data_IF_585480165260
#
_entry.id   IF_585480165260
#
_cell.length_a   1.000
_cell.length_b   1.000
_cell.length_c   1.000
_cell.angle_alpha   90.00
_cell.angle_beta   90.00
_cell.angle_gamma   90.00
#
_symmetry.space_group_name_H-M   'P 1'
#
loop_
_entity.id
_entity.type
_entity.pdbx_description
1 polymer ?
#
# COMPACT_ATOMS: atom_id res chain seq x y z
N UNK A 1 -6.68 -58.10 -37.52
CA UNK A 1 -5.80 -58.13 -36.65
C UNK A 1 -5.65 -56.53 -36.14
N UNK A 2 -6.31 -56.13 -35.19
CA UNK A 2 -6.55 -54.68 -34.73
C UNK A 2 -5.62 -54.21 -33.52
N UNK A 3 -4.24 -53.41 -33.97
CA UNK A 3 -3.30 -53.23 -33.01
C UNK A 3 -3.77 -51.57 -32.17
N UNK A 4 -4.62 -51.74 -31.57
CA UNK A 4 -4.63 -50.81 -30.91
C UNK A 4 -3.71 -50.08 -29.84
N UNK A 5 -3.35 -48.75 -30.23
CA UNK A 5 -2.18 -48.10 -30.02
C UNK A 5 -2.92 -47.50 -28.57
N UNK A 6 -2.00 -48.07 -27.60
CA UNK A 6 -2.40 -47.83 -25.97
C UNK A 6 -1.76 -46.15 -26.13
N UNK A 7 -2.80 -45.29 -25.64
CA UNK A 7 -2.11 -43.83 -25.06
C UNK A 7 -1.72 -44.07 -23.55
N UNK A 8 -0.37 -43.57 -23.74
CA UNK A 8 0.35 -44.11 -22.42
C UNK A 8 0.07 -42.53 -21.37
N UNK A 9 -0.86 -42.70 -20.90
CA UNK A 9 -1.47 -41.54 -19.39
C UNK A 9 -0.33 -41.54 -18.82
N UNK A 10 0.35 -40.16 -19.09
CA UNK A 10 1.28 -40.11 -17.69
C UNK A 10 0.79 -39.75 -16.77
N UNK A 11 1.12 -40.32 -15.57
CA UNK A 11 0.49 -40.11 -14.37
C UNK A 11 0.25 -38.87 -13.88
N UNK A 12 -0.88 -38.57 -13.53
CA UNK A 12 -0.93 -37.00 -13.06
C UNK A 12 0.34 -36.96 -11.61
N UNK A 13 0.77 -35.37 -12.60
CA UNK A 13 1.81 -35.07 -11.58
C UNK A 13 1.26 -34.45 -10.24
N UNK A 14 1.54 -34.94 -8.97
CA UNK A 14 1.44 -34.90 -7.59
C UNK A 14 1.49 -32.92 -7.05
N UNK A 15 2.28 -32.76 -7.89
CA UNK A 15 2.39 -31.11 -7.87
C UNK A 15 2.57 -30.54 -9.25
N UNK A 16 2.47 -28.66 -9.24
CA UNK A 16 2.61 -28.35 -10.02
C UNK A 16 3.84 -27.66 -10.15
N UNK A 17 4.53 -27.05 -11.50
CA UNK A 17 5.67 -26.84 -11.60
C UNK A 17 6.04 -25.24 -11.60
N UNK A 18 4.67 -24.89 -11.94
CA UNK A 18 4.44 -23.36 -11.81
C UNK A 18 3.45 -22.72 -11.66
N UNK A 19 2.61 -21.58 -11.10
CA UNK A 19 2.16 -20.95 -10.93
C UNK A 19 0.58 -21.04 -11.75
N UNK A 20 1.44 -20.97 -12.76
CA UNK A 20 0.58 -20.83 -14.37
C UNK A 20 -0.25 -21.81 -14.63
N UNK A 21 0.44 -22.88 -14.51
CA UNK A 21 -0.11 -24.17 -14.91
C UNK A 21 -1.15 -24.40 -13.29
N UNK A 22 -1.19 -24.17 -12.35
CA UNK A 22 -1.86 -24.17 -11.78
C UNK A 22 -3.21 -23.13 -11.83
N UNK A 23 -2.90 -22.23 -12.12
CA UNK A 23 -4.37 -21.34 -12.26
C UNK A 23 -4.56 -21.90 -14.17
N UNK A 24 -4.11 -22.31 -15.20
CA UNK A 24 -4.90 -23.07 -15.65
C UNK A 24 -5.48 -24.47 -15.90
N UNK A 25 -5.00 -24.83 -14.72
CA UNK A 25 -5.73 -25.86 -14.51
C UNK A 25 -7.12 -25.74 -13.42
N UNK A 26 -6.96 -24.55 -12.64
CA UNK A 26 -8.25 -23.78 -12.13
C UNK A 26 -9.42 -23.08 -12.90
N UNK A 27 -8.89 -22.83 -14.33
CA UNK A 27 -9.84 -22.48 -15.10
C UNK A 27 -10.54 -23.61 -15.75
N UNK A 28 -9.90 -24.63 -16.09
CA UNK A 28 -10.57 -25.65 -17.44
C UNK A 28 -11.30 -26.15 -16.19
N UNK A 29 -11.17 -26.81 -14.69
CA UNK A 29 -11.60 -27.35 -13.87
C UNK A 29 -13.66 -26.50 -13.97
N UNK A 30 -13.01 -25.02 -13.59
CA UNK A 30 -14.46 -24.16 -13.59
C UNK A 30 -14.85 -23.72 -14.46
N UNK A 31 -14.38 -23.55 -15.77
CA UNK A 31 -15.33 -23.20 -17.14
C UNK A 31 -15.94 -24.07 -17.72
N UNK A 32 -15.10 -24.93 -17.42
CA UNK A 32 -15.09 -26.10 -19.06
C UNK A 32 -15.83 -27.37 -17.87
N UNK A 33 -14.86 -28.04 -16.27
CA UNK A 33 -16.11 -29.21 -16.09
C UNK A 33 -16.77 -28.54 -15.01
N UNK A 34 -17.38 -27.58 -15.11
CA UNK A 34 -17.91 -27.03 -13.72
C UNK A 34 -17.70 -27.53 -12.30
N UNK A 35 -16.23 -27.42 -11.87
CA UNK A 35 -15.81 -28.32 -10.59
C UNK A 35 -15.20 -27.04 -10.01
N UNK A 36 -15.29 -26.67 -8.44
CA UNK A 36 -15.01 -25.87 -8.29
C UNK A 36 -13.31 -26.24 -7.94
N UNK A 37 -12.42 -25.09 -8.19
CA UNK A 37 -11.22 -25.31 -8.13
C UNK A 37 -10.28 -24.85 -7.08
N UNK A 38 -10.81 -25.84 -5.82
CA UNK A 38 -10.20 -25.53 -4.00
C UNK A 38 -8.97 -25.54 -4.22
N UNK A 39 -8.18 -24.65 -3.35
CA UNK A 39 -6.73 -24.84 -3.26
C UNK A 39 -5.87 -24.25 -4.61
N UNK A 40 -6.35 -24.02 -5.77
CA UNK A 40 -5.77 -23.53 -6.91
C UNK A 40 -5.84 -22.34 -7.15
N UNK A 41 -7.21 -21.47 -6.69
CA UNK A 41 -6.71 -19.92 -6.58
C UNK A 41 -7.75 -19.60 -5.47
N UNK A 42 -7.29 -18.07 -5.09
CA UNK A 42 -8.11 -17.37 -4.37
C UNK A 42 -9.44 -17.79 -3.93
N UNK A 43 -10.04 -17.68 -2.68
CA UNK A 43 -11.54 -17.83 -2.75
C UNK A 43 -12.24 -16.91 -3.40
N UNK A 44 -11.76 -15.45 -3.31
CA UNK A 44 -12.47 -14.12 -3.34
C UNK A 44 -12.61 -14.11 -4.95
N UNK A 45 -11.59 -14.57 -5.63
CA UNK A 45 -11.73 -15.19 -7.59
C UNK A 45 -12.55 -16.22 -7.53
N UNK A 46 -12.89 -17.35 -7.24
CA UNK A 46 -13.69 -18.04 -7.50
C UNK A 46 -14.91 -17.33 -7.48
N UNK A 47 -14.93 -16.71 -6.32
CA UNK A 47 -16.83 -16.11 -5.95
C UNK A 47 -16.58 -14.85 -7.03
N UNK A 48 -15.50 -14.38 -7.43
CA UNK A 48 -15.88 -13.50 -8.58
C UNK A 48 -16.41 -13.96 -9.72
N UNK A 49 -15.36 -14.80 -10.56
CA UNK A 49 -15.61 -15.47 -11.11
C UNK A 49 -17.32 -16.20 -11.29
N UNK A 50 -18.20 -16.60 -10.55
CA UNK A 50 -19.10 -16.98 -10.15
C UNK A 50 -19.98 -15.94 -10.05
N UNK A 51 -19.84 -14.58 -9.79
CA UNK A 51 -20.45 -13.94 -10.02
C UNK A 51 -20.59 -13.09 -11.32
N UNK A 52 -19.58 -13.39 -12.23
CA UNK A 52 -20.00 -12.97 -13.72
C UNK A 52 -20.44 -13.69 -14.51
N UNK A 53 -20.78 -15.65 -14.13
CA UNK A 53 -20.94 -15.88 -14.62
C UNK A 53 -22.78 -16.30 -14.10
N UNK A 54 -23.05 -15.60 -12.81
CA UNK A 54 -24.77 -15.35 -13.14
C UNK A 54 -24.84 -14.14 -13.33
N UNK A 55 -23.84 -13.38 -13.77
CA UNK A 55 -24.19 -11.80 -14.51
C UNK A 55 -24.62 -11.75 -16.13
N UNK A 56 -24.42 -13.57 -16.76
CA UNK A 56 -24.32 -14.14 -17.79
C UNK A 56 -23.39 -13.64 -18.25
N UNK A 57 -22.14 -13.60 -18.12
CA UNK A 57 -21.15 -12.83 -19.10
C UNK A 57 -20.37 -14.73 -19.51
N UNK A 58 -19.32 -13.95 -20.39
CA UNK A 58 -18.87 -15.39 -20.56
C UNK A 58 -17.05 -15.35 -21.15
N UNK A 59 -16.59 -15.78 -20.75
CA UNK A 59 -14.85 -15.71 -20.72
C UNK A 59 -14.22 -15.37 -21.71
N UNK A 60 -15.00 -15.50 -23.00
CA UNK A 60 -14.64 -15.29 -24.11
C UNK A 60 -15.04 -13.49 -24.87
N UNK A 61 -15.94 -13.27 -23.75
CA UNK A 61 -16.22 -11.37 -24.40
C UNK A 61 -15.33 -10.88 -24.42
N UNK A 62 -15.30 -9.73 -25.50
CA UNK A 62 -14.48 -8.71 -25.58
C UNK A 62 -14.60 -7.63 -24.47
N UNK A 63 -13.62 -6.97 -23.88
CA UNK A 63 -14.56 -6.06 -22.51
C UNK A 63 -13.82 -4.38 -23.17
N UNK A 64 -14.70 -3.68 -23.10
CA UNK A 64 -14.15 -1.98 -23.39
C UNK A 64 -14.00 -1.32 -22.05
N UNK A 65 -12.89 -0.29 -22.17
CA UNK A 65 -12.63 0.28 -21.92
C UNK A 65 -13.34 1.75 -21.71
N UNK A 66 -14.31 2.08 -22.30
CA UNK A 66 -15.06 3.32 -22.99
C UNK A 66 -15.23 3.91 -21.31
N UNK A 67 -14.87 5.04 -21.16
CA UNK A 67 -14.79 5.87 -20.16
C UNK A 67 -16.79 5.93 -19.54
N UNK A 68 -17.15 6.50 -18.88
CA UNK A 68 -18.66 6.63 -18.57
C UNK A 68 -18.90 7.90 -18.96
N UNK A 69 -20.17 8.11 -19.00
CA UNK A 69 -20.51 9.61 -19.76
C UNK A 69 -20.27 10.71 -19.00
N UNK A 70 -19.80 11.90 -19.35
CA UNK A 70 -19.11 12.64 -18.89
C UNK A 70 -20.04 13.73 -17.10
N UNK A 71 -21.26 12.94 -17.29
CA UNK A 71 -21.81 13.65 -16.38
C UNK A 71 -21.49 12.70 -15.22
N UNK A 72 -21.55 11.29 -15.66
CA UNK A 72 -21.18 10.62 -14.03
C UNK A 72 -19.66 10.63 -14.03
N UNK A 73 -18.91 10.84 -14.87
CA UNK A 73 -17.72 11.37 -14.75
C UNK A 73 -17.25 12.33 -13.66
N UNK A 74 -17.74 13.53 -13.82
CA UNK A 74 -17.72 14.42 -13.49
C UNK A 74 -18.17 14.65 -11.63
N UNK A 75 -19.58 13.34 -11.72
CA UNK A 75 -20.05 13.34 -10.33
C UNK A 75 -19.17 13.16 -9.53
N UNK A 76 -18.34 11.29 -9.97
CA UNK A 76 -17.55 10.36 -9.63
C UNK A 76 -16.01 11.61 -9.27
N UNK A 77 -15.71 12.61 -9.55
CA UNK A 77 -14.76 13.35 -9.44
C UNK A 77 -15.02 14.18 -8.07
N UNK A 78 -16.68 14.85 -8.33
CA UNK A 78 -16.89 15.67 -7.00
C UNK A 78 -17.12 14.87 -6.02
N UNK A 79 -17.49 13.66 -5.83
CA UNK A 79 -17.84 13.35 -4.54
C UNK A 79 -16.01 12.64 -4.08
N UNK A 80 -15.22 12.07 -5.22
CA UNK A 80 -13.96 11.70 -4.49
C UNK A 80 -12.65 13.28 -3.83
N UNK A 81 -13.28 14.43 -4.04
CA UNK A 81 -12.90 15.47 -4.02
C UNK A 81 -11.80 15.73 -3.08
N UNK A 82 -12.38 14.91 -1.57
CA UNK A 82 -11.89 14.99 0.11
C UNK A 82 -10.95 13.95 -0.65
N UNK A 83 -10.81 12.62 -0.64
CA UNK A 83 -10.27 11.96 -1.43
C UNK A 83 -9.06 12.18 -1.97
N UNK A 84 -9.20 12.89 -3.51
CA UNK A 84 -7.92 13.61 -3.95
C UNK A 84 -7.46 14.02 -3.32
N UNK A 85 -7.82 14.98 -2.29
CA UNK A 85 -7.04 15.91 -2.08
C UNK A 85 -5.82 15.16 -0.88
N UNK A 86 -6.25 14.34 -0.32
CA UNK A 86 -6.16 13.59 0.64
C UNK A 86 -4.66 12.64 -0.03
N UNK A 87 -4.75 12.63 -0.67
CA UNK A 87 -4.13 11.77 -1.69
C UNK A 87 -2.93 12.01 -2.60
N UNK A 88 -3.51 13.18 -2.87
CA UNK A 88 -2.19 13.82 -3.88
C UNK A 88 -0.70 13.77 -3.57
N UNK A 89 -0.73 13.87 -2.32
CA UNK A 89 1.10 13.65 -1.67
C UNK A 89 1.35 12.07 -2.60
N UNK A 90 0.84 11.22 -1.53
CA UNK A 90 1.02 9.58 -1.67
C UNK A 90 1.29 9.36 -3.17
N UNK A 91 -0.17 9.48 -4.03
CA UNK A 91 0.12 9.56 -5.43
C UNK A 91 1.75 9.90 -5.92
N UNK A 92 1.70 11.13 -6.00
CA UNK A 92 2.95 11.88 -6.34
C UNK A 92 4.50 10.97 -5.90
N UNK A 93 4.04 10.45 -4.83
CA UNK A 93 5.67 9.33 -4.10
C UNK A 93 5.31 7.88 -4.65
N UNK A 94 4.32 7.96 -5.02
CA UNK A 94 4.45 6.43 -5.28
C UNK A 94 4.57 6.11 -6.84
N UNK A 95 4.11 7.47 -7.20
CA UNK A 95 4.51 7.45 -9.27
C UNK A 95 5.97 7.69 -9.13
N UNK A 96 6.60 8.22 -8.31
CA UNK A 96 8.06 8.62 -8.32
C UNK A 96 9.02 7.15 -7.93
N UNK A 97 8.35 6.60 -7.08
CA UNK A 97 8.67 5.02 -6.85
C UNK A 97 9.12 4.11 -7.58
N UNK A 98 7.56 3.85 -8.56
CA UNK A 98 7.30 3.41 -9.77
C UNK A 98 8.22 3.46 -10.80
N UNK A 99 8.43 4.84 -10.76
CA UNK A 99 9.32 5.27 -12.42
C UNK A 99 10.15 4.55 -12.99
N UNK A 100 10.78 3.84 -12.28
CA UNK A 100 11.50 2.72 -13.87
C UNK A 100 10.94 1.50 -13.23
N UNK A 101 9.72 1.48 -12.80
CA UNK A 101 9.21 0.42 -13.48
C UNK A 101 8.08 -0.06 -14.65
N UNK A 102 7.23 -0.72 -15.33
CA UNK A 102 6.09 -0.90 -16.42
C UNK A 102 4.87 -0.96 -15.33
N UNK A 103 4.71 0.15 -14.53
CA UNK A 103 3.62 -0.13 -13.53
C UNK A 103 3.11 1.26 -13.95
N UNK A 104 1.84 0.94 -13.68
CA UNK A 104 0.90 2.11 -13.62
C UNK A 104 0.27 2.22 -12.24
N UNK A 105 0.05 3.51 -11.39
CA UNK A 105 -1.29 3.71 -10.39
C UNK A 105 -2.44 4.15 -11.22
N UNK A 106 -3.18 3.89 -10.60
CA UNK A 106 -4.52 4.37 -10.63
C UNK A 106 -5.17 4.53 -9.33
N UNK A 107 -6.25 5.19 -9.34
CA UNK A 107 -7.03 5.67 -7.93
C UNK A 107 -9.01 5.67 -8.23
N UNK A 108 -9.38 4.39 -7.76
CA UNK A 108 -10.97 4.61 -8.23
C UNK A 108 -11.35 5.19 -7.60
N UNK A 109 -13.10 5.64 -7.55
CA UNK A 109 -14.42 5.80 -6.49
C UNK A 109 -14.99 4.51 -6.19
N UNK A 110 -15.35 4.35 -4.97
CA UNK A 110 -15.93 3.19 -4.36
C UNK A 110 -16.75 2.48 -5.56
N UNK A 111 -16.95 3.32 -6.66
CA UNK A 111 -17.92 2.56 -7.83
C UNK A 111 -16.69 1.87 -8.52
N UNK A 112 -15.70 1.64 -8.74
CA UNK A 112 -14.83 1.14 -9.34
C UNK A 112 -14.68 2.49 -10.43
N UNK A 113 -15.28 3.77 -10.77
CA UNK A 113 -15.10 4.79 -11.78
C UNK A 113 -13.26 4.89 -11.32
N UNK A 114 -12.43 5.48 -12.47
CA UNK A 114 -11.13 5.89 -12.03
C UNK A 114 -11.27 7.33 -11.97
N UNK A 115 -10.73 7.65 -10.72
CA UNK A 115 -11.08 9.53 -10.54
C UNK A 115 -9.11 9.70 -10.65
N UNK A 116 -8.49 9.18 -10.68
CA UNK A 116 -6.81 9.83 -10.71
C UNK A 116 -6.35 8.61 -11.52
N UNK A 117 -5.12 8.72 -12.52
CA UNK A 117 -4.39 7.54 -13.31
C UNK A 117 -3.47 8.35 -13.61
N UNK A 118 -1.69 7.80 -13.41
CA UNK A 118 -0.40 7.89 -14.09
C UNK A 118 -0.84 8.13 -15.23
N UNK A 119 0.23 9.07 -15.89
CA UNK A 119 0.32 8.81 -17.14
C UNK A 119 0.82 7.99 -17.37
N UNK A 120 0.62 6.79 -18.08
CA UNK A 120 1.38 5.44 -18.73
C UNK A 120 2.45 6.57 -19.60
N UNK A 121 3.87 6.03 -18.99
CA UNK A 121 5.05 6.19 -19.71
C UNK A 121 4.76 4.75 -20.37
N UNK A 122 5.01 5.34 -22.38
CA UNK A 122 4.86 4.64 -23.14
C UNK A 122 5.76 3.38 -23.15
N UNK A 123 5.51 2.41 -22.26
CA UNK A 123 6.01 1.08 -22.47
C UNK A 123 5.47 0.58 -23.69
N UNK A 124 6.86 0.12 -24.76
CA UNK A 124 6.29 -0.47 -26.36
C UNK A 124 5.49 -1.85 -26.10
N UNK A 125 4.55 -2.07 -26.62
CA UNK A 125 3.80 -3.31 -26.74
C UNK A 125 2.52 -2.92 -25.93
N UNK A 126 2.04 -2.23 -25.06
CA UNK A 126 0.77 -1.85 -24.28
C UNK A 126 0.35 -1.54 -24.60
N UNK A 127 -1.25 -2.14 -25.03
CA UNK A 127 -2.68 -2.05 -25.48
C UNK A 127 -3.45 -1.81 -24.78
N UNK A 128 -3.70 -2.54 -23.61
CA UNK A 128 -4.97 -2.72 -22.53
C UNK A 128 -4.59 -1.51 -21.52
N UNK A 129 -3.07 -0.88 -20.67
CA UNK A 129 -3.28 -0.19 -20.06
C UNK A 129 -3.44 1.24 -20.39
N UNK A 130 -2.97 1.98 -21.71
CA UNK A 130 -3.53 3.45 -21.50
C UNK A 130 -4.93 3.36 -22.13
N UNK A 131 -5.79 1.83 -22.26
CA UNK A 131 -7.20 2.42 -22.63
C UNK A 131 -7.97 2.18 -21.14
N UNK A 132 -7.43 1.30 -20.24
CA UNK A 132 -7.67 1.32 -18.59
C UNK A 132 -7.26 2.55 -17.63
N UNK A 133 -6.11 3.02 -17.79
CA UNK A 133 -5.44 4.24 -17.49
C UNK A 133 -6.14 5.26 -17.49
N UNK A 134 -7.31 5.72 -17.77
CA UNK A 134 -8.02 7.22 -17.95
C UNK A 134 -9.18 7.08 -16.98
N UNK A 135 -9.30 8.93 -16.76
CA UNK A 135 -9.96 8.95 -15.84
C UNK A 135 -11.16 9.03 -16.27
N UNK A 136 -12.65 8.37 -15.75
CA UNK A 136 -14.21 7.93 -15.76
C UNK A 136 -13.97 6.42 -16.32
N UNK A 137 -12.90 5.73 -16.88
CA UNK A 137 -13.08 4.29 -16.86
C UNK A 137 -13.43 3.60 -15.39
N UNK A 138 -14.70 2.86 -16.31
CA UNK A 138 -14.90 1.93 -15.10
C UNK A 138 -14.67 0.36 -14.94
N UNK A 139 -13.61 0.28 -13.82
CA UNK A 139 -12.94 -0.74 -13.60
C UNK A 139 -13.83 -1.69 -12.54
N UNK A 140 -15.35 -1.73 -12.14
CA UNK A 140 -16.02 -2.22 -11.53
C UNK A 140 -16.20 -3.82 -12.03
N UNK A 141 -16.14 -4.78 -10.99
CA UNK A 141 -16.48 -6.43 -11.49
C UNK A 141 -17.38 -6.10 -12.45
N UNK A 142 -18.68 -5.71 -12.38
CA UNK A 142 -19.76 -5.57 -13.12
C UNK A 142 -19.29 -4.69 -14.86
N UNK A 143 -18.23 -4.67 -14.83
CA UNK A 143 -18.09 -3.97 -16.34
C UNK A 143 -16.69 -4.73 -16.77
N UNK A 144 -15.66 -5.00 -15.75
CA UNK A 144 -14.01 -5.69 -17.01
C UNK A 144 -14.12 -7.14 -16.06
N UNK A 145 -15.30 -7.36 -15.19
CA UNK A 145 -15.22 -8.74 -14.57
C UNK A 145 -14.20 -8.55 -13.82
N UNK A 146 -13.70 -10.37 -12.99
CA UNK A 146 -12.50 -10.12 -12.02
C UNK A 146 -11.57 -9.29 -12.43
N UNK A 147 -11.29 -8.16 -11.57
CA UNK A 147 -9.76 -7.67 -11.24
C UNK A 147 -9.46 -7.26 -9.60
N UNK A 148 -8.41 -6.56 -9.78
CA UNK A 148 -7.88 -6.10 -8.49
C UNK A 148 -8.93 -5.10 -7.41
N UNK A 149 -8.65 -4.22 -8.66
CA UNK A 149 -9.95 -2.88 -8.57
C UNK A 149 -11.01 -2.93 -8.02
N UNK A 150 -11.52 -4.06 -8.74
CA UNK A 150 -13.35 -4.27 -8.28
C UNK A 150 -13.54 -5.03 -7.63
N UNK A 151 -12.59 -6.00 -7.57
CA UNK A 151 -12.63 -7.36 -6.25
C UNK A 151 -12.88 -6.27 -5.06
N UNK A 152 -11.47 -5.74 -4.82
CA UNK A 152 -11.14 -4.73 -3.33
C UNK A 152 -12.61 -4.04 -2.86
N UNK A 153 -13.32 -3.01 -4.28
CA UNK A 153 -14.49 -2.12 -4.16
C UNK A 153 -15.48 -3.11 -3.63
N UNK A 154 -15.71 -4.31 -3.73
CA UNK A 154 -16.76 -4.98 -3.86
C UNK A 154 -16.51 -6.36 -2.08
N UNK A 155 -15.41 -5.83 -1.99
CA UNK A 155 -15.01 -7.03 -0.42
C UNK A 155 -14.20 -6.35 0.53
N UNK A 156 -14.18 -5.20 0.00
CA UNK A 156 -13.33 -4.23 1.05
C UNK A 156 -11.81 -4.68 1.44
N UNK A 157 -11.41 -5.74 0.68
CA UNK A 157 -10.30 -6.17 1.17
C UNK A 157 -9.10 -6.22 -0.11
N UNK A 158 -7.70 -5.90 0.30
CA UNK A 158 -6.96 -5.78 -0.30
C UNK A 158 -7.22 -7.49 -1.32
N UNK A 159 -6.34 -7.03 -3.03
CA UNK A 159 -6.55 -7.98 -3.52
C UNK A 159 -5.27 -7.84 -4.56
N UNK A 160 -4.70 -9.33 -5.01
CA UNK A 160 -4.01 -9.37 -6.28
C UNK A 160 -4.90 -9.83 -7.09
N UNK A 161 -5.07 -10.07 -8.61
CA UNK A 161 -5.32 -10.73 -9.29
C UNK A 161 -4.15 -10.70 -10.55
N UNK A 162 -3.68 -11.82 -11.01
CA UNK A 162 -2.80 -12.43 -11.73
C UNK A 162 -2.87 -12.92 -12.98
N UNK A 163 -2.85 -12.63 -14.09
CA UNK A 163 -3.06 -13.21 -15.71
C UNK A 163 -4.41 -13.94 -15.79
N UNK A 164 -4.31 -14.96 -15.50
CA UNK A 164 -5.53 -15.66 -16.10
C UNK A 164 -6.01 -16.12 -14.50
N UNK A 165 -6.18 -15.31 -13.82
CA UNK A 165 -6.78 -15.04 -12.78
C UNK A 165 -8.09 -13.99 -13.12
N UNK A 166 -7.90 -12.93 -14.00
CA UNK A 166 -8.53 -12.37 -14.57
C UNK A 166 -9.77 -13.03 -15.12
N UNK A 167 -11.50 -12.49 -15.05
CA UNK A 167 -12.70 -13.76 -15.60
C UNK A 167 -12.29 -13.77 -17.44
N UNK A 168 -12.09 -12.34 -18.14
CA UNK A 168 -12.18 -11.86 -19.39
C UNK A 168 -10.67 -12.87 -19.95
N UNK A 169 -11.26 -13.70 -21.48
CA UNK A 169 -9.96 -13.99 -21.76
C UNK A 169 -8.57 -12.80 -22.24
N UNK A 170 -9.16 -11.78 -22.88
CA UNK A 170 -8.74 -10.57 -23.46
C UNK A 170 -7.78 -9.57 -22.91
N UNK A 171 -7.55 -9.32 -21.43
CA UNK A 171 -7.53 -8.99 -20.42
C UNK A 171 -6.32 -9.77 -19.19
N UNK A 172 -6.10 -11.24 -19.74
CA UNK A 172 -5.41 -11.81 -18.92
C UNK A 172 -3.68 -11.70 -19.27
N UNK A 173 -3.36 -10.85 -19.62
CA UNK A 173 -2.07 -10.15 -19.83
C UNK A 173 -1.99 -9.54 -18.53
N UNK A 174 -2.41 -8.95 -17.54
CA UNK A 174 -2.54 -7.40 -16.42
C UNK A 174 -2.61 -8.25 -15.58
N UNK A 175 -1.80 -7.74 -14.81
CA UNK A 175 -1.36 -8.05 -13.31
C UNK A 175 -1.62 -7.06 -12.30
N UNK A 176 -2.79 -6.81 -11.38
CA UNK A 176 -3.00 -6.05 -10.63
C UNK A 176 -3.10 -6.24 -8.92
N UNK A 177 -2.73 -4.85 -8.53
CA UNK A 177 -2.74 -5.23 -6.69
C UNK A 177 -3.42 -3.94 -6.32
N UNK A 178 -4.27 -4.06 -5.33
CA UNK A 178 -5.29 -3.20 -4.77
C UNK A 178 -5.25 -2.74 -3.44
N UNK A 179 -5.57 -1.87 -2.86
CA UNK A 179 -5.65 -2.17 -1.62
C UNK A 179 -7.12 -0.94 -1.30
N UNK A 180 -8.36 -0.97 -0.54
CA UNK A 180 -9.17 0.43 -0.17
C UNK A 180 -8.52 0.77 0.56
N UNK A 181 -9.13 2.21 0.53
CA UNK A 181 -9.11 3.23 1.51
C UNK A 181 -10.11 3.64 2.29
N UNK A 182 -10.55 3.87 3.36
CA UNK A 182 -11.23 3.96 4.20
C UNK A 182 -12.04 5.36 4.71
N UNK A 183 -12.96 5.64 4.73
CA UNK A 183 -13.59 6.51 5.43
C UNK A 183 -13.80 6.65 6.98
N UNK A 184 -14.31 7.66 7.47
CA UNK A 184 -14.42 7.99 9.22
C UNK A 184 -15.83 6.49 9.55
N UNK A 185 -16.59 6.45 8.11
CA UNK A 185 -17.45 5.73 8.54
C UNK A 185 -16.99 3.75 8.29
N UNK A 186 -15.61 3.66 8.15
CA UNK A 186 -15.25 2.30 7.92
C UNK A 186 -15.12 1.93 5.79
N UNK A 187 -16.25 2.03 5.48
CA UNK A 187 -17.07 1.87 4.14
C UNK A 187 -15.72 2.73 3.36
N UNK A 188 -15.26 1.86 1.94
CA UNK A 188 -14.70 1.99 0.91
C UNK A 188 -15.08 3.21 0.51
N UNK A 189 -14.16 4.14 0.90
CA UNK A 189 -13.85 5.26 0.08
C UNK A 189 -13.48 5.72 -1.70
N UNK A 190 -12.39 4.86 -1.59
CA UNK A 190 -11.94 4.54 -2.99
C UNK A 190 -11.00 3.37 -2.90
N UNK A 191 -10.44 3.28 -3.95
CA UNK A 191 -9.05 1.76 -4.04
C UNK A 191 -8.32 2.20 -4.48
N UNK A 192 -6.75 1.84 -4.30
CA UNK A 192 -5.07 2.29 -4.58
C UNK A 192 -5.05 0.96 -5.62
N UNK A 193 -4.89 1.27 -6.51
CA UNK A 193 -4.40 0.11 -7.41
C UNK A 193 -3.16 0.57 -8.08
N UNK A 194 -2.48 -0.68 -8.60
CA UNK A 194 -1.02 -0.54 -9.34
C UNK A 194 -1.47 -1.75 -10.02
N UNK A 195 -0.76 -1.69 -11.39
CA UNK A 195 -1.59 -2.45 -12.46
C UNK A 195 -0.04 -2.62 -13.74
N UNK A 196 0.35 -3.49 -14.25
CA UNK A 196 0.91 -3.55 -15.24
C UNK A 196 0.51 -4.75 -16.31
N UNK A 197 1.03 -4.40 -17.32
CA UNK A 197 0.39 -5.73 -19.05
C UNK A 197 1.92 -5.61 -19.46
N UNK A 198 1.46 -7.39 -19.27
CA UNK A 198 2.48 -8.36 -19.57
C UNK A 198 3.72 -8.81 -19.16
N UNK A 199 3.99 -7.69 -17.69
CA UNK A 199 5.08 -7.79 -17.49
C UNK A 199 4.65 -8.38 -15.78
N UNK A 200 5.51 -9.13 -15.15
CA UNK A 200 5.41 -9.13 -14.23
C UNK A 200 5.99 -8.26 -12.69
N UNK A 201 5.47 -8.10 -11.40
CA UNK A 201 5.77 -7.29 -10.86
C UNK A 201 7.27 -7.51 -9.75
N UNK A 202 7.95 -6.92 -10.12
CA UNK A 202 9.32 -6.85 -9.68
C UNK A 202 9.72 -7.14 -8.17
N UNK A 203 8.42 -6.71 -7.41
CA UNK A 203 8.52 -6.11 -5.72
C UNK A 203 7.13 -6.93 -5.25
N UNK A 204 7.13 -6.59 -4.17
CA UNK A 204 5.83 -7.28 -3.71
C UNK A 204 4.88 -5.90 -4.07
N UNK A 205 4.19 -5.80 -4.73
CA UNK A 205 3.10 -4.96 -4.89
C UNK A 205 2.09 -4.93 -3.84
N UNK A 206 1.54 -5.99 -4.06
CA UNK A 206 0.16 -5.94 -2.35
C UNK A 206 0.84 -5.24 -1.65
N UNK A 207 2.28 -5.15 -0.76
CA UNK A 207 2.72 -4.96 0.15
C UNK A 207 2.65 -3.31 -0.07
N UNK A 208 3.45 -2.87 -1.13
CA UNK A 208 3.23 -1.51 -1.47
C UNK A 208 2.07 -0.40 -1.69
N UNK A 209 1.07 -1.47 -2.00
CA UNK A 209 0.00 -0.94 -2.32
C UNK A 209 -0.77 -0.62 -1.40
N UNK A 210 -0.40 -1.82 -0.19
CA UNK A 210 -1.54 -1.27 1.14
C UNK A 210 -0.58 -0.44 1.99
N UNK A 211 0.32 -0.31 1.93
CA UNK A 211 1.33 1.00 2.30
C UNK A 211 0.85 2.41 2.02
N UNK A 212 0.74 2.69 1.12
CA UNK A 212 0.26 3.94 0.59
C UNK A 212 -1.05 4.04 0.70
N UNK A 213 -2.09 3.18 0.22
CA UNK A 213 -3.24 2.96 0.94
C UNK A 213 -3.72 3.41 2.42
N UNK A 214 -2.69 2.90 3.16
CA UNK A 214 -2.92 3.25 4.55
C UNK A 214 -2.50 4.91 4.77
N UNK A 215 -1.94 5.09 4.12
CA UNK A 215 -1.31 6.13 4.43
C UNK A 215 -2.08 7.55 3.81
N UNK A 216 -2.79 7.38 2.73
CA UNK A 216 -3.80 7.88 2.26
C UNK A 216 -5.05 7.90 3.12
N UNK A 217 -5.53 6.68 3.66
CA UNK A 217 -6.39 6.90 4.39
C UNK A 217 -6.24 7.42 5.81
N UNK A 218 -5.08 7.59 6.37
CA UNK A 218 -4.65 8.13 7.65
C UNK A 218 -4.73 9.80 7.51
N UNK A 219 -4.51 10.27 6.06
CA UNK A 219 -4.70 11.27 5.61
C UNK A 219 -6.24 11.92 5.63
N UNK A 220 -7.00 11.10 4.74
CA UNK A 220 -8.49 11.30 4.93
C UNK A 220 -9.15 11.48 6.23
N UNK A 221 -9.19 10.59 6.63
CA UNK A 221 -9.30 10.74 8.46
C UNK A 221 -9.13 11.64 9.20
N UNK A 222 -7.89 12.23 8.65
CA UNK A 222 -7.13 13.35 9.36
C UNK A 222 -7.79 14.97 8.97
N UNK A 223 -8.48 14.98 7.81
CA UNK A 223 -8.68 15.86 6.87
C UNK A 223 -10.09 15.73 7.43
N UNK A 224 -10.93 15.59 8.12
CA UNK A 224 -12.08 15.91 8.68
C UNK A 224 -12.30 17.48 9.43
N UNK A 225 -13.21 17.86 8.74
CA UNK A 225 -13.69 19.39 9.60
C UNK A 225 -14.61 19.57 10.38
N UNK A 226 -14.13 18.70 11.23
CA UNK A 226 -14.53 18.32 12.57
C UNK A 226 -13.72 18.62 13.83
N UNK A 227 -13.97 18.96 15.47
CA UNK A 227 -13.25 19.01 16.35
C UNK A 227 -12.90 18.05 16.74
N UNK A 228 -11.62 17.52 16.91
CA UNK A 228 -11.78 16.10 17.43
C UNK A 228 -10.40 16.13 18.42
N UNK A 229 -10.16 15.43 19.56
CA UNK A 229 -9.40 14.93 19.96
C UNK A 229 -8.65 13.58 18.81
N UNK A 230 -7.66 13.74 18.32
CA UNK A 230 -6.88 12.95 16.98
C UNK A 230 -5.91 12.46 18.61
N UNK A 231 -6.22 10.82 18.55
CA UNK A 231 -5.15 10.14 19.51
C UNK A 231 -4.12 9.41 18.35
N UNK A 232 -2.91 9.57 18.36
CA UNK A 232 -1.93 8.72 17.68
C UNK A 232 -1.55 7.34 18.61
N UNK A 233 -1.55 6.23 18.30
CA UNK A 233 -0.69 5.68 19.22
C UNK A 233 -0.16 4.58 18.61
N UNK A 234 0.86 3.62 19.47
CA UNK A 234 1.71 2.55 18.48
C UNK A 234 2.55 1.97 20.09
N UNK A 235 2.47 0.31 19.88
CA UNK A 235 3.59 -0.34 20.86
C UNK A 235 5.09 0.13 20.73
N UNK A 236 5.75 1.13 19.37
CA UNK A 236 7.12 1.98 19.52
C UNK A 236 6.85 3.36 18.86
N UNK A 237 7.62 3.71 19.89
CA UNK A 237 7.46 5.26 19.41
C UNK A 237 7.56 6.02 18.14
N UNK A 238 8.54 4.83 17.33
CA UNK A 238 9.34 5.47 16.24
C UNK A 238 8.37 5.02 15.39
N UNK A 239 7.01 4.76 14.71
CA UNK A 239 6.17 4.03 14.52
C UNK A 239 4.98 4.89 14.05
N UNK A 240 4.61 5.71 15.43
CA UNK A 240 4.29 7.24 15.60
C UNK A 240 4.68 8.10 14.13
N UNK A 241 3.15 8.65 13.63
CA UNK A 241 3.51 9.91 12.36
C UNK A 241 4.23 9.04 10.87
N UNK A 242 3.98 7.62 11.18
CA UNK A 242 3.92 6.71 9.86
C UNK A 242 2.85 6.35 9.26
N UNK A 243 2.38 5.56 8.27
CA UNK A 243 1.56 4.69 8.28
C UNK A 243 1.07 3.41 9.03
N UNK A 244 1.68 3.00 9.89
CA UNK A 244 1.60 2.05 10.78
C UNK A 244 1.01 2.67 12.07
N UNK A 245 0.98 4.05 12.06
CA UNK A 245 0.28 4.21 13.20
C UNK A 245 -1.16 4.33 13.47
N UNK A 246 -1.72 3.70 14.98
CA UNK A 246 -2.99 3.74 15.27
C UNK A 246 -3.55 5.29 15.46
N UNK A 247 -4.99 5.63 14.54
CA UNK A 247 -5.15 7.13 14.92
C UNK A 247 -6.83 6.52 14.96
N UNK A 248 -7.44 7.34 16.21
CA UNK A 248 -8.58 7.60 16.73
C UNK A 248 -8.86 8.94 17.00
N UNK A 249 -9.87 9.38 16.68
CA UNK A 249 -10.91 10.36 16.74
C UNK A 249 -11.62 10.41 17.71
N UNK A 250 -11.47 11.49 18.81
CA UNK A 250 -12.23 11.10 19.67
C UNK A 250 -13.42 12.63 19.73
N UNK A 251 -14.61 12.81 19.74
CA UNK A 251 -15.49 13.86 19.43
C UNK A 251 -15.90 14.46 21.20
N UNK A 252 -16.11 15.33 21.30
CA UNK A 252 -15.97 16.32 22.36
C UNK A 252 -16.80 15.53 23.58
N UNK A 253 -17.80 14.94 22.86
CA UNK A 253 -18.21 14.24 23.96
C UNK A 253 -17.66 13.00 24.87
N UNK A 254 -17.13 12.80 24.47
CA UNK A 254 -16.32 11.42 24.65
C UNK A 254 -15.87 9.87 23.91
N UNK A 255 -16.79 10.43 22.61
CA UNK A 255 -17.20 9.13 22.19
C UNK A 255 -16.40 9.28 21.29
N UNK A 256 -15.68 8.11 20.94
CA UNK A 256 -14.96 7.40 19.43
C UNK A 256 -15.84 7.87 18.18
N UNK A 257 -15.36 8.63 17.82
CA UNK A 257 -16.36 8.92 15.93
C UNK A 257 -15.84 8.39 15.21
N UNK A 258 -14.16 8.18 14.70
CA UNK A 258 -13.82 6.79 14.20
C UNK A 258 -11.91 6.70 14.51
N UNK A 259 -11.82 5.07 14.17
CA UNK A 259 -10.76 4.89 14.06
C UNK A 259 -9.75 4.13 13.31
N UNK A 260 -8.70 3.83 12.75
CA UNK A 260 -8.01 3.66 11.39
C UNK A 260 -8.30 2.02 11.89
N UNK A 261 -7.83 1.13 10.72
CA UNK A 261 -7.32 -0.25 11.16
C UNK A 261 -6.23 -0.50 12.30
N UNK A 262 -4.97 0.28 12.02
CA UNK A 262 -4.18 -0.15 12.95
C UNK A 262 -4.42 0.17 14.83
N UNK A 263 -5.18 1.40 14.79
CA UNK A 263 -5.63 1.48 16.18
C UNK A 263 -7.18 0.37 16.33
N UNK A 264 -7.69 -0.03 15.81
CA UNK A 264 -8.70 -0.87 16.24
C UNK A 264 -8.24 -2.46 16.30
N UNK A 265 -6.82 -2.48 15.80
CA UNK A 265 -6.35 -4.14 16.01
C UNK A 265 -5.27 -3.66 17.78
N UNK A 266 -4.96 -2.50 17.87
CA UNK A 266 -4.25 -2.22 19.29
C UNK A 266 -5.21 -2.61 20.51
N UNK A 267 -6.34 -1.94 20.22
CA UNK A 267 -7.41 -1.37 21.04
C UNK A 267 -8.30 -2.90 21.22
N UNK A 268 -8.00 -3.76 20.69
CA UNK A 268 -8.93 -4.72 20.33
C UNK A 268 -10.37 -4.65 19.55
N UNK A 269 -10.90 -4.09 19.21
CA UNK A 269 -12.20 -3.21 19.25
C UNK A 269 -12.42 -3.48 17.50
N UNK A 270 -13.83 -3.68 17.21
CA UNK A 270 -14.68 -3.85 16.13
C UNK A 270 -14.02 -2.73 15.29
N UNK A 271 -14.06 -2.47 14.04
CA UNK A 271 -14.14 -1.68 13.24
C UNK A 271 -15.19 -1.85 12.32
N UNK A 272 -16.01 -0.23 12.22
CA UNK A 272 -15.67 1.40 12.79
C UNK A 272 -16.18 1.08 14.14
N UNK A 273 -14.91 1.39 14.97
CA UNK A 273 -15.31 2.37 16.28
C UNK A 273 -16.21 2.78 16.61
N UNK A 274 -17.10 3.65 15.95
CA UNK A 274 -18.00 4.91 16.41
C UNK A 274 -18.95 4.49 17.35
N UNK A 275 -18.87 5.29 18.18
CA UNK A 275 -19.99 5.55 19.57
C UNK A 275 -19.10 5.19 20.54
N UNK A 276 -17.88 4.35 20.77
CA UNK A 276 -17.65 3.51 21.88
C UNK A 276 -17.02 4.61 22.49
N UNK A 277 -17.14 4.36 23.92
CA UNK A 277 -16.61 5.21 24.99
C UNK A 277 -15.04 5.34 25.17
N UNK A 278 -14.43 6.83 24.97
CA UNK A 278 -13.07 7.02 24.89
C UNK A 278 -12.79 6.00 26.15
N UNK A 279 -13.30 6.35 27.50
CA UNK A 279 -12.59 5.94 28.70
C UNK A 279 -12.65 4.34 28.82
N UNK A 280 -13.54 3.56 27.94
CA UNK A 280 -13.57 2.01 28.00
C UNK A 280 -12.24 1.23 26.79
N UNK A 281 -12.28 1.91 25.87
CA UNK A 281 -11.15 2.01 25.33
C UNK A 281 -9.53 1.88 25.41
N UNK A 282 -9.20 3.29 26.05
CA UNK A 282 -8.30 3.57 26.94
C UNK A 282 -7.81 4.11 28.47
N UNK A 283 -8.70 3.74 29.29
CA UNK A 283 -8.57 3.76 30.53
C UNK A 283 -8.68 5.51 30.94
N UNK A 284 -8.95 6.00 30.08
CA UNK A 284 -8.65 7.82 30.10
C UNK A 284 -10.14 8.30 29.86
N UNK A 285 -10.50 9.51 30.00
CA UNK A 285 -11.37 9.94 30.33
C UNK A 285 -11.14 11.27 29.13
N UNK A 286 -12.44 11.82 28.28
CA UNK A 286 -12.36 13.22 27.27
C UNK A 286 -10.97 14.52 28.35
N UNK A 287 -11.32 14.84 29.53
CA UNK A 287 -10.92 15.76 29.80
C UNK A 287 -9.23 15.54 29.97
N UNK A 288 -8.58 13.86 30.64
CA UNK A 288 -7.70 13.44 30.57
C UNK A 288 -6.63 13.29 29.32
N UNK A 289 -7.52 13.41 27.65
CA UNK A 289 -7.38 13.68 26.81
C UNK A 289 -6.62 14.30 26.29
N UNK A 290 -7.67 15.78 27.00
CA UNK A 290 -8.08 16.59 26.41
C UNK A 290 -6.60 17.59 27.33
N UNK A 291 -5.84 17.38 28.57
CA UNK A 291 -5.00 17.60 29.32
C UNK A 291 -3.72 17.11 28.94
N UNK A 292 -3.73 16.37 27.69
CA UNK A 292 -2.59 15.37 27.30
C UNK A 292 -2.07 15.64 25.97
N UNK A 293 -3.31 16.53 25.39
CA UNK A 293 -3.16 17.25 23.72
C UNK A 293 -1.95 18.71 24.27
N UNK A 294 -1.70 19.12 25.77
CA UNK A 294 -0.60 20.04 25.88
C UNK A 294 0.89 19.32 25.74
N UNK A 295 0.68 18.42 25.70
CA UNK A 295 2.00 16.90 25.77
C UNK A 295 2.89 17.67 24.24
N UNK A 296 3.72 18.00 23.75
CA UNK A 296 4.06 17.34 22.24
C UNK A 296 5.27 16.36 22.03
N UNK A 297 5.35 15.93 23.05
CA UNK A 297 5.73 14.47 22.55
C UNK A 297 4.83 12.76 23.26
N UNK A 298 5.30 12.19 22.43
CA UNK A 298 4.80 10.94 23.14
C UNK A 298 5.07 9.84 24.53
N UNK A 299 3.94 9.87 25.53
CA UNK A 299 4.17 9.45 26.41
C UNK A 299 3.76 7.70 26.51
N UNK A 300 4.54 6.84 27.27
CA UNK A 300 3.47 5.33 27.61
C UNK A 300 2.81 5.46 28.37
N UNK A 301 1.77 4.26 28.00
CA UNK A 301 0.35 4.22 28.15
C UNK A 301 0.14 2.76 28.29
N UNK A 302 -0.69 2.42 29.49
CA UNK A 302 -0.96 1.44 29.27
C UNK A 302 -2.51 1.18 28.97
N UNK A 303 -2.99 0.25 27.92
CA UNK A 303 -4.54 0.05 27.44
C UNK A 303 -5.04 -0.55 28.73
N UNK A 304 -6.64 -1.41 28.72
CA UNK A 304 -6.93 -1.52 29.37
C UNK A 304 -7.09 -3.27 29.05
N UNK A 305 -6.71 -3.80 27.70
CA UNK A 305 -5.98 -4.81 27.38
C UNK A 305 -4.79 -5.32 28.39
N UNK A 306 -4.03 -4.84 28.79
CA UNK A 306 -3.09 -4.82 29.35
C UNK A 306 -1.18 -4.06 28.91
N UNK A 307 -1.63 -4.41 27.56
CA UNK A 307 -0.94 -3.35 26.41
C UNK A 307 -0.57 -2.29 26.76
N UNK A 308 1.13 -2.21 26.21
CA UNK A 308 1.92 -1.00 26.73
C UNK A 308 2.13 -0.24 25.38
N UNK A 309 1.09 1.13 24.96
CA UNK A 309 1.59 1.74 23.89
C UNK A 309 1.72 3.42 24.44
N UNK A 310 3.07 3.78 23.09
CA UNK A 310 3.02 5.19 23.15
C UNK A 310 1.72 5.71 22.40
N UNK A 311 1.36 6.68 23.42
CA UNK A 311 0.28 7.53 22.84
C UNK A 311 0.61 9.44 23.02
N UNK A 312 0.40 9.97 22.02
CA UNK A 312 0.19 11.56 21.57
C UNK A 312 -1.14 11.99 21.35
N UNK A 313 -2.06 12.33 22.21
CA UNK A 313 -3.37 13.61 21.92
C UNK A 313 -2.92 14.59 21.01
N UNK A 314 -3.74 14.95 20.14
CA UNK A 314 -3.27 15.98 19.33
C UNK A 314 -4.70 16.64 19.44
N UNK A 315 -4.93 17.91 19.39
CA UNK A 315 -6.46 19.02 18.91
C UNK A 315 -6.59 18.93 17.56
N UNK A 316 -7.20 18.73 16.91
CA UNK A 316 -8.12 19.48 15.60
C UNK A 316 -9.09 20.42 15.57
N UNK A 317 -8.45 21.10 14.96
CA UNK A 317 -9.91 22.24 15.01
C UNK A 317 -10.50 22.18 13.91
N UNK A 318 -11.53 22.68 13.34
CA UNK A 318 -12.54 22.33 12.07
C UNK A 318 -11.99 23.77 10.94
N UNK A 319 -10.93 24.43 11.10
CA UNK A 319 -10.22 25.16 10.01
C UNK A 319 -8.85 23.89 9.57
N UNK A 320 -8.50 23.14 10.33
CA UNK A 320 -7.63 22.13 9.81
C UNK A 320 -6.01 22.57 10.07
N UNK A 321 -5.86 23.05 10.88
CA UNK A 321 -5.05 24.04 11.59
C UNK A 321 -3.90 23.19 12.42
N UNK A 322 -4.04 21.77 12.13
CA UNK A 322 -2.94 20.66 12.56
C UNK A 322 -1.86 20.72 11.94
N UNK A 323 -0.54 20.66 12.33
CA UNK A 323 0.94 20.41 12.09
C UNK A 323 1.14 19.36 10.93
N UNK A 324 1.61 19.78 9.04
CA UNK A 324 0.63 18.72 8.37
C UNK A 324 2.97 18.74 8.80
N UNK A 325 2.75 17.19 9.43
CA UNK A 325 4.24 16.16 9.07
C UNK A 325 3.69 15.60 7.57
N UNK A 326 4.46 16.25 7.10
CA UNK A 326 5.02 15.34 5.55
C UNK A 326 6.10 14.39 5.97
N UNK A 327 5.44 13.20 4.90
CA UNK A 327 6.17 11.66 5.17
C UNK A 327 7.19 12.36 4.50
N UNK A 328 8.95 12.26 4.56
CA UNK A 328 10.15 12.16 4.17
C UNK A 328 10.32 13.66 3.49
N UNK A 329 10.55 14.35 3.99
CA UNK A 329 11.74 15.43 3.92
C UNK A 329 12.83 15.49 4.38
N UNK A 330 14.43 15.90 3.54
CA UNK A 330 15.31 15.46 4.20
C UNK A 330 15.47 16.39 5.62
N UNK A 331 15.95 14.92 6.68
CA UNK A 331 16.44 15.70 7.72
C UNK A 331 17.34 17.06 7.91
N UNK A 332 16.81 17.91 8.74
CA UNK A 332 17.56 19.23 8.55
C UNK A 332 18.92 18.74 9.28
N UNK A 333 20.29 19.28 8.76
CA UNK A 333 21.46 19.29 9.02
C UNK A 333 21.35 20.26 10.63
N UNK A 334 21.46 19.87 11.66
CA UNK A 334 21.37 20.89 12.98
C UNK A 334 22.92 21.16 12.49
N UNK A 335 23.44 23.01 11.43
CA UNK A 335 24.70 23.62 11.91
C UNK A 335 24.05 24.97 11.99
N UNK A 336 23.96 25.25 13.33
CA UNK A 336 23.26 26.79 14.02
C UNK A 336 24.32 26.82 14.84
N UNK A 337 25.70 27.68 13.77
CA UNK A 337 26.70 28.40 14.40
C UNK A 337 26.49 29.78 14.48
N UNK A 338 25.59 30.42 15.61
CA UNK A 338 25.47 32.06 15.23
C UNK A 338 27.10 32.72 15.36
N UNK A 339 27.52 33.69 14.92
CA UNK A 339 28.41 35.26 15.29
C UNK A 339 27.46 36.67 14.57
N UNK A 340 27.44 37.18 14.73
CA UNK A 340 27.42 38.42 14.34
C UNK A 340 28.09 39.34 14.06
N UNK A 341 29.15 40.13 13.43
CA UNK A 341 29.49 41.25 13.51
C UNK A 341 30.05 41.96 12.08
N UNK A 342 29.26 42.98 11.95
CA UNK A 342 29.63 43.88 10.88
C UNK A 342 31.10 43.73 10.12
N UNK A 343 31.30 44.36 8.86
CA UNK A 343 31.94 44.87 8.54
C UNK A 343 32.98 45.44 7.17
N UNK A 344 32.26 45.93 6.19
CA UNK A 344 32.87 46.68 5.24
C UNK A 344 34.34 45.98 4.10
N UNK A 345 33.92 46.08 2.85
CA UNK A 345 34.85 46.55 1.81
C UNK A 345 36.07 45.69 1.71
N UNK A 346 36.60 45.54 -0.29
CA UNK A 346 37.12 44.92 -1.22
C UNK A 346 36.70 43.58 -1.96
N UNK A 347 36.87 44.24 -3.05
CA UNK A 347 37.25 43.34 -3.89
C UNK A 347 38.84 43.91 -4.49
N UNK A 348 39.62 43.37 -5.16
CA UNK A 348 39.29 42.51 -6.53
C UNK A 348 40.21 40.99 -7.09
N UNK A 349 39.36 40.54 -7.72
CA UNK A 349 40.28 39.60 -8.98
C UNK A 349 41.12 39.21 -9.20
N UNK A 350 40.96 38.14 -10.01
CA UNK A 350 41.53 37.30 -10.85
C UNK A 350 42.64 36.54 -10.32
N UNK A 351 42.78 34.62 -10.70
CA UNK A 351 43.60 33.95 -11.59
C UNK A 351 43.17 32.57 -11.59
N UNK A 352 43.13 31.97 -12.51
CA UNK A 352 42.56 31.04 -12.83
C UNK A 352 44.51 30.09 -13.14
N UNK A 353 44.34 28.58 -12.47
CA UNK A 353 45.06 27.85 -13.32
C UNK A 353 44.69 26.82 -12.99
N UNK A 354 44.85 25.52 -14.14
CA UNK A 354 45.22 24.14 -14.53
C UNK A 354 46.03 23.64 -14.01
N UNK A 355 45.76 22.29 -13.53
CA UNK A 355 46.56 21.25 -13.20
C UNK A 355 45.58 19.69 -12.95
N UNK A 356 45.73 18.70 -13.68
CA UNK A 356 45.92 17.55 -14.42
C UNK A 356 45.80 16.76 -12.61
N UNK A 357 44.91 15.51 -13.59
CA UNK A 357 44.83 14.35 -12.55
C UNK A 357 46.04 13.92 -12.40
N UNK A 358 46.57 12.65 -11.32
CA UNK A 358 46.55 11.44 -11.95
C UNK A 358 45.99 10.45 -11.15
N UNK A 359 46.03 9.47 -11.72
CA UNK A 359 45.68 8.19 -11.75
C UNK A 359 46.22 6.92 -10.45
N UNK A 360 45.23 5.77 -10.02
CA UNK A 360 45.76 4.64 -8.93
C UNK A 360 45.71 5.17 -8.04
N UNK A 361 44.97 3.97 -7.11
CA UNK A 361 45.23 3.37 -5.67
C UNK A 361 43.88 2.66 -4.77
N UNK A 362 43.67 2.09 -5.22
CA UNK A 362 43.56 0.77 -4.20
C UNK A 362 43.93 1.09 -2.41
N UNK A 363 42.81 1.35 -1.67
CA UNK A 363 42.85 1.16 -0.33
C UNK A 363 41.95 1.11 0.69
N UNK A 364 42.29 -0.53 0.95
CA UNK A 364 40.93 -0.97 1.66
C UNK A 364 41.04 0.14 3.24
N UNK A 365 40.01 0.75 3.59
CA UNK A 365 39.75 1.15 4.94
C UNK A 365 39.68 -0.25 6.20
N UNK A 366 40.27 -0.42 7.12
CA UNK A 366 39.94 -1.30 7.88
C UNK A 366 39.07 -1.03 9.05
N UNK A 367 37.94 -2.05 9.07
CA UNK A 367 36.74 -2.22 9.99
C UNK A 367 37.30 -1.91 11.44
N UNK A 368 37.12 -0.21 11.71
CA UNK A 368 37.15 -0.46 13.25
C UNK A 368 36.93 -1.52 14.40
N UNK A 369 37.32 -1.94 15.14
CA UNK A 369 36.49 -3.33 16.28
C UNK A 369 35.86 -2.17 17.52
N UNK A 370 34.38 -2.38 17.56
CA UNK A 370 33.70 -1.77 18.19
C UNK A 370 32.20 -1.27 17.45
N UNK A 371 31.95 -1.38 16.34
CA UNK A 371 30.29 -1.33 15.99
C UNK A 371 29.53 -2.69 16.50
N UNK A 372 28.44 -2.76 16.73
CA UNK A 372 27.19 -3.89 16.85
C UNK A 372 27.14 -4.20 15.16
N UNK A 373 27.51 -3.90 14.01
CA UNK A 373 27.60 -3.96 13.12
C UNK A 373 28.52 -5.14 12.56
N UNK A 374 29.77 -4.58 13.01
CA UNK A 374 31.10 -5.51 12.66
C UNK A 374 31.35 -6.70 13.68
N UNK A 375 30.37 -6.76 15.05
CA UNK A 375 30.71 -7.94 15.90
C UNK A 375 30.21 -8.81 15.35
N UNK A 376 28.34 -8.69 14.71
CA UNK A 376 27.34 -9.34 14.07
C UNK A 376 27.99 -10.20 12.32
N UNK A 377 28.50 -9.46 11.97
CA UNK A 377 29.45 -9.49 10.62
C UNK A 377 30.20 -10.62 10.93
N UNK A 378 31.03 -10.59 11.89
CA UNK A 378 32.52 -11.53 12.54
C UNK A 378 31.65 -12.69 13.25
N UNK A 379 30.30 -12.83 13.71
CA UNK A 379 29.79 -13.95 13.86
C UNK A 379 29.10 -14.41 12.96
N UNK A 380 28.71 -14.18 12.48
CA UNK A 380 28.65 -14.54 10.58
C UNK A 380 29.14 -15.47 10.17
N UNK A 381 30.45 -14.86 9.61
CA UNK A 381 31.60 -14.60 9.59
C UNK A 381 32.09 -16.49 10.01
N UNK A 382 32.46 -16.29 10.95
CA UNK A 382 32.84 -17.24 11.52
C UNK A 382 31.95 -18.69 12.18
N UNK A 383 30.80 -18.51 12.10
CA UNK A 383 29.36 -19.47 12.33
C UNK A 383 29.26 -20.07 11.01
N UNK A 384 29.42 -19.52 9.36
CA UNK A 384 29.60 -19.64 8.41
C UNK A 384 30.69 -20.90 8.12
N UNK A 385 32.25 -20.75 8.56
CA UNK A 385 33.56 -21.10 8.33
C UNK A 385 33.48 -22.37 9.41
N UNK A 386 32.49 -22.31 10.66
CA UNK A 386 31.90 -23.58 10.98
C UNK A 386 31.45 -24.62 10.83
N UNK A 387 30.37 -24.27 9.77
CA UNK A 387 29.96 -24.72 9.19
C UNK A 387 29.89 -25.42 7.83
N UNK A 388 31.43 -24.93 7.31
CA UNK A 388 31.99 -25.27 5.70
C UNK A 388 31.12 -25.23 4.80
N UNK A 389 30.44 -23.96 5.16
CA UNK A 389 29.55 -22.79 4.11
C UNK A 389 27.66 -23.03 3.80
N UNK A 390 27.56 -24.44 5.17
CA UNK A 390 26.31 -24.55 5.20
C UNK A 390 25.24 -23.59 5.69
N UNK A 391 24.53 -22.98 5.26
CA UNK A 391 23.88 -22.12 6.13
C UNK A 391 22.43 -22.31 7.03
N UNK A 392 22.05 -23.49 6.05
CA UNK A 392 20.74 -24.30 7.26
C UNK A 392 21.51 -24.25 8.42
N UNK A 393 22.73 -25.24 8.50
CA UNK A 393 23.30 -25.75 9.87
C UNK A 393 23.73 -24.22 10.39
N UNK A 394 24.29 -23.31 10.03
CA UNK A 394 24.74 -22.28 10.62
C UNK A 394 23.73 -21.87 11.07
N UNK A 395 22.20 -21.27 10.37
CA UNK A 395 20.95 -20.63 11.60
C UNK A 395 20.79 -21.52 12.45
N UNK A 396 20.70 -22.60 12.92
CA UNK A 396 20.42 -23.49 14.25
C UNK A 396 21.19 -23.84 15.05
N UNK A 397 22.37 -23.07 14.89
CA UNK A 397 23.48 -22.69 16.00
C UNK A 397 23.57 -21.50 16.60
#
# INVERSE_FOLDING_TARGET
MNHGLAISATPPQPFFTTPEQRLALARERYFEDGIRPSGLVGESVIQSWSRCLQAHRRPGEAVSFEPVTESRSRSALARSRALLASAEAELRQLETTLAGTACTVLLTDPHGIVVHAARPRACHGEVLMPLAARVGVNLAEAAIGTNAPGLTARTGLPSVVLGAEHFFGCVQVMRCAAAPIRDIHGQVAGVLDVSSESRPFGFDAAAVVALFATAIENRLLRAQKAEHIVVHLQTSPALLNTPMEGLVGVAPDGRIAWANGAAARLLGIAAPAAGLDVEAAFALGVTQLAARTRRHEPGPHRLPSGLNVWLLARMQTADGAGPVVGIGGPMPTSNATRAASSGTNGAPALRAESGALPDDGDDADPATPGSLRGSSRHLIVRTLDECAGNVSHAARK
#
